data_IF_996766664863
#
_entry.id   IF_996766664863
#
_cell.length_a   1.000
_cell.length_b   1.000
_cell.length_c   1.000
_cell.angle_alpha   90.00
_cell.angle_beta   90.00
_cell.angle_gamma   90.00
#
_symmetry.space_group_name_H-M   'P 1'
#
loop_
_entity.id
_entity.type
_entity.pdbx_description
1 polymer ?
#
# COMPACT_ATOMS: atom_id res chain seq x y z
N UNK A 1 56.69 20.97 3.52
CA UNK A 1 56.81 20.36 2.59
C UNK A 1 55.31 19.52 3.95
N UNK A 2 55.43 19.10 4.87
CA UNK A 2 54.54 18.53 6.08
C UNK A 2 52.98 19.06 5.84
N UNK A 3 52.82 20.71 5.76
CA UNK A 3 51.56 21.77 6.16
C UNK A 3 50.94 21.28 4.49
N UNK A 4 51.22 21.22 3.55
CA UNK A 4 50.65 20.95 2.20
C UNK A 4 49.65 19.27 2.14
N UNK A 5 50.60 18.60 3.40
CA UNK A 5 49.75 16.79 3.31
C UNK A 5 48.65 17.82 3.80
N UNK A 6 48.43 17.79 4.86
CA UNK A 6 47.32 18.14 5.63
C UNK A 6 45.79 18.90 5.32
N UNK A 7 46.63 19.92 4.74
CA UNK A 7 45.44 20.63 3.50
C UNK A 7 44.42 19.88 2.65
N UNK A 8 46.07 18.61 1.78
CA UNK A 8 44.84 17.96 0.87
C UNK A 8 44.04 16.89 1.55
N UNK A 9 44.31 16.50 2.75
CA UNK A 9 43.44 15.80 3.43
C UNK A 9 42.40 16.05 3.81
N UNK A 10 42.71 17.08 4.42
CA UNK A 10 41.33 17.92 5.17
C UNK A 10 39.98 18.20 3.77
N UNK A 11 40.34 18.31 2.81
CA UNK A 11 39.89 19.24 1.47
C UNK A 11 39.71 17.68 0.78
N UNK A 12 40.36 16.14 0.71
CA UNK A 12 39.16 15.63 0.43
C UNK A 12 38.35 14.68 1.49
N UNK A 13 38.71 15.13 2.81
CA UNK A 13 37.01 14.88 3.90
C UNK A 13 35.86 15.95 3.59
N UNK A 14 36.34 16.63 2.85
CA UNK A 14 35.53 18.28 2.66
C UNK A 14 34.55 17.33 1.34
N UNK A 15 35.31 16.97 0.51
CA UNK A 15 34.54 17.00 -1.09
C UNK A 15 33.73 15.07 -0.38
N UNK A 16 34.06 14.65 0.57
CA UNK A 16 33.35 13.10 0.80
C UNK A 16 31.86 13.25 0.83
N UNK A 17 31.57 14.52 1.53
CA UNK A 17 30.41 14.86 2.37
C UNK A 17 29.23 15.43 0.39
N UNK A 18 29.83 15.14 -0.26
CA UNK A 18 29.31 15.39 -1.39
C UNK A 18 28.64 13.80 -1.68
N UNK A 19 27.85 13.07 -0.83
CA UNK A 19 27.64 11.82 -1.41
C UNK A 19 26.18 11.76 -2.12
N UNK A 20 26.03 11.11 -3.28
CA UNK A 20 25.59 11.11 -4.48
C UNK A 20 23.94 11.04 -4.54
N UNK A 21 23.66 12.03 -5.06
CA UNK A 21 22.01 12.46 -5.29
C UNK A 21 21.40 11.12 -4.92
N UNK A 22 21.27 10.46 -3.50
CA UNK A 22 20.35 8.95 -3.74
C UNK A 22 19.23 9.25 -3.39
N UNK A 23 18.42 9.50 -3.80
CA UNK A 23 16.92 9.25 -3.96
C UNK A 23 16.72 9.59 -2.61
N UNK A 24 16.10 10.89 -2.47
CA UNK A 24 15.84 11.99 -1.61
C UNK A 24 14.28 11.37 -1.44
N UNK A 25 14.30 10.64 -0.57
CA UNK A 25 12.47 10.82 -0.42
C UNK A 25 12.03 12.16 -0.08
N UNK A 26 10.47 12.33 0.17
CA UNK A 26 9.46 13.61 0.46
C UNK A 26 10.17 13.98 1.72
N UNK A 27 10.11 15.25 1.86
CA UNK A 27 10.62 15.86 3.22
C UNK A 27 9.49 17.23 3.27
N UNK A 28 9.07 17.76 4.28
CA UNK A 28 8.46 18.66 4.58
C UNK A 28 8.56 19.03 6.06
N UNK A 29 8.71 20.18 6.63
CA UNK A 29 8.53 20.77 8.15
C UNK A 29 9.48 19.98 8.93
N UNK A 30 10.68 19.39 8.33
CA UNK A 30 11.84 18.48 8.83
C UNK A 30 11.60 17.28 9.50
N UNK A 31 10.24 16.89 8.33
CA UNK A 31 10.02 15.34 8.45
C UNK A 31 10.19 14.98 6.96
N UNK A 32 10.96 13.95 7.08
CA UNK A 32 10.98 12.96 5.95
C UNK A 32 10.62 11.64 5.76
N UNK A 33 9.87 10.91 4.78
CA UNK A 33 9.17 10.05 4.55
C UNK A 33 10.05 9.27 3.11
N UNK A 34 10.21 7.94 2.71
CA UNK A 34 10.57 7.37 2.00
C UNK A 34 9.80 6.04 2.36
N UNK A 35 9.35 5.74 0.89
CA UNK A 35 9.54 4.21 0.77
C UNK A 35 9.97 3.67 -0.94
N UNK A 36 10.21 2.35 -0.33
CA UNK A 36 10.65 1.52 -1.39
C UNK A 36 10.33 0.18 -1.09
N UNK A 37 10.87 -0.96 -2.04
CA UNK A 37 10.43 -2.15 -2.31
C UNK A 37 12.34 -2.64 -2.11
N UNK A 38 12.18 -3.95 -0.91
CA UNK A 38 13.23 -4.59 -0.37
C UNK A 38 13.65 -5.86 -0.81
N UNK A 39 13.08 -6.14 -2.10
CA UNK A 39 13.27 -7.80 -2.79
C UNK A 39 12.81 -8.01 -3.94
N UNK A 40 12.65 -8.79 -4.62
CA UNK A 40 12.27 -9.02 -5.86
C UNK A 40 10.70 -8.92 -5.80
N UNK A 41 10.07 -8.13 -6.75
CA UNK A 41 8.86 -8.08 -7.15
C UNK A 41 8.38 -9.34 -8.19
N UNK A 42 7.07 -9.64 -7.58
CA UNK A 42 6.76 -10.78 -8.40
C UNK A 42 5.31 -11.16 -8.03
N UNK A 43 4.67 -11.63 -9.02
CA UNK A 43 3.20 -11.83 -8.63
C UNK A 43 2.73 -12.73 -7.64
N UNK A 44 1.81 -12.89 -7.03
CA UNK A 44 1.91 -14.17 -5.52
C UNK A 44 2.43 -14.07 -4.91
N UNK A 45 3.44 -13.33 -4.84
CA UNK A 45 4.78 -13.47 -3.68
C UNK A 45 4.62 -12.40 -2.59
N UNK A 46 5.10 -12.27 -1.66
CA UNK A 46 5.29 -10.89 -0.85
C UNK A 46 6.54 -10.42 -0.75
N UNK A 47 5.81 -9.21 -1.12
CA UNK A 47 7.47 -8.28 -1.43
C UNK A 47 7.33 -6.90 -0.09
N UNK A 48 8.48 -7.03 0.16
CA UNK A 48 8.87 -6.28 1.16
C UNK A 48 8.90 -4.72 1.13
N UNK A 49 8.02 -4.00 2.04
CA UNK A 49 7.97 -2.78 1.32
C UNK A 49 9.16 -2.24 2.21
N UNK A 50 9.76 -1.09 2.47
CA UNK A 50 10.64 -0.64 3.54
C UNK A 50 10.46 0.88 3.59
N UNK A 51 10.02 1.32 4.74
CA UNK A 51 9.30 2.36 4.92
C UNK A 51 10.71 3.41 5.82
N UNK A 52 10.85 4.09 5.55
CA UNK A 52 11.37 4.31 6.59
C UNK A 52 11.27 6.51 6.92
N UNK A 53 10.92 6.99 8.06
CA UNK A 53 11.03 8.10 8.69
C UNK A 53 11.70 8.74 9.23
N UNK A 54 11.54 10.05 9.38
CA UNK A 54 13.44 10.56 9.78
C UNK A 54 12.61 11.98 9.83
N UNK A 55 12.62 12.51 11.39
CA UNK A 55 12.28 13.39 11.98
C UNK A 55 12.77 14.42 12.64
N UNK A 56 12.82 16.09 12.66
CA UNK A 56 13.96 16.79 13.10
C UNK A 56 13.60 17.26 14.25
N UNK A 57 12.38 16.79 14.74
CA UNK A 57 11.41 17.34 15.91
C UNK A 57 10.25 16.35 16.26
N UNK A 58 10.23 16.69 17.82
CA UNK A 58 9.41 15.64 18.60
C UNK A 58 7.81 15.28 18.10
N UNK A 59 7.51 14.41 17.52
CA UNK A 59 6.11 14.22 16.81
C UNK A 59 5.37 12.71 17.66
N UNK A 60 4.66 13.79 18.51
CA UNK A 60 3.97 12.74 19.80
C UNK A 60 2.69 12.22 18.83
N UNK A 61 1.97 11.01 18.77
CA UNK A 61 0.98 10.60 18.36
C UNK A 61 1.07 10.19 17.03
N UNK A 62 1.87 10.48 16.25
CA UNK A 62 2.21 10.65 14.46
C UNK A 62 1.37 9.01 14.60
N UNK A 63 0.35 9.35 12.96
CA UNK A 63 -0.22 8.43 12.31
C UNK A 63 0.57 8.02 11.02
N UNK A 64 1.35 6.89 10.57
CA UNK A 64 1.70 6.55 9.45
C UNK A 64 0.90 5.70 8.88
N UNK A 65 0.56 5.82 7.81
CA UNK A 65 -0.56 5.12 6.84
C UNK A 65 0.16 4.79 5.64
N UNK A 66 -0.22 3.58 4.84
CA UNK A 66 0.46 3.00 4.00
C UNK A 66 -0.68 2.36 3.32
N UNK A 67 -1.26 2.95 1.91
CA UNK A 67 -2.27 2.14 1.22
C UNK A 67 -1.57 1.95 -0.19
N UNK A 68 -2.57 1.05 -0.89
CA UNK A 68 -2.15 0.56 -1.72
C UNK A 68 -3.18 0.24 -2.30
N UNK A 69 -3.44 0.91 -3.72
CA UNK A 69 -4.22 0.77 -5.25
C UNK A 69 -3.94 0.37 -6.52
N UNK A 70 -4.41 -0.26 -7.31
CA UNK A 70 -5.65 -0.67 -7.29
C UNK A 70 -5.35 -2.36 -6.19
N UNK A 71 -5.58 -2.16 -4.93
CA UNK A 71 -6.00 -3.09 -4.52
C UNK A 71 -4.81 -3.79 -3.78
N UNK A 72 -4.24 -5.10 -3.80
CA UNK A 72 -3.35 -5.74 -2.92
C UNK A 72 -3.71 -6.24 -1.44
N UNK A 73 -2.61 -7.12 -1.26
CA UNK A 73 -3.11 -7.72 0.24
C UNK A 73 -1.93 -7.56 0.90
N UNK A 74 -2.08 -6.75 2.46
CA UNK A 74 -0.68 -6.21 3.42
C UNK A 74 -1.10 -7.48 4.01
N UNK A 75 -0.08 -7.97 4.30
CA UNK A 75 0.34 -9.37 5.45
C UNK A 75 0.72 -8.85 6.60
N UNK A 76 0.95 -10.17 7.47
CA UNK A 76 1.36 -9.65 8.78
C UNK A 76 0.88 -8.25 9.34
N UNK A 77 -0.53 -8.33 10.08
CA UNK A 77 -0.92 -7.18 10.22
C UNK A 77 -0.72 -6.87 11.92
N UNK A 78 0.73 -7.45 12.35
CA UNK A 78 1.20 -7.07 14.03
C UNK A 78 1.16 -5.78 14.39
N UNK A 79 1.23 -5.06 15.67
CA UNK A 79 1.46 -4.02 15.95
C UNK A 79 0.72 -2.76 15.63
N UNK A 80 -0.60 -2.91 14.63
CA UNK A 80 -1.12 -1.72 14.03
C UNK A 80 -2.49 -1.00 14.74
N UNK A 81 -2.54 -0.30 14.22
CA UNK A 81 -3.74 0.62 15.31
C UNK A 81 -5.10 0.57 14.49
N UNK A 82 -5.04 0.63 13.07
CA UNK A 82 -5.88 0.55 12.14
C UNK A 82 -5.66 -0.64 10.89
N UNK A 83 -6.40 -1.58 10.67
CA UNK A 83 -6.23 -2.01 9.04
C UNK A 83 -7.54 -1.81 8.59
N UNK A 84 -7.96 -1.28 7.70
CA UNK A 84 -8.91 -0.75 6.70
C UNK A 84 -8.69 -1.47 5.56
N UNK A 85 -9.46 -2.99 4.64
CA UNK A 85 -9.71 -3.13 3.61
C UNK A 85 -10.98 -2.46 3.45
N UNK A 86 -11.37 -1.61 2.32
CA UNK A 86 -12.38 -1.36 2.03
C UNK A 86 -12.78 -2.56 0.88
N UNK A 87 -13.87 -2.38 1.30
CA UNK A 87 -15.11 -3.27 0.62
C UNK A 87 -15.11 -3.83 -0.73
N UNK A 88 -14.76 -3.16 -1.53
CA UNK A 88 -14.55 -3.95 -3.01
C UNK A 88 -13.42 -3.80 -3.53
N UNK A 89 -11.89 -4.39 -2.42
CA UNK A 89 -10.76 -4.35 -3.00
C UNK A 89 -9.97 -3.13 -3.65
N UNK A 90 -10.55 -2.37 -4.01
CA UNK A 90 -9.90 -1.51 -4.56
C UNK A 90 -8.80 -0.26 -3.83
N UNK A 91 -8.98 -0.20 -2.35
CA UNK A 91 -7.75 -0.07 -1.40
C UNK A 91 -8.02 -0.50 -0.25
N UNK A 92 -6.42 -1.01 -0.34
CA UNK A 92 -6.11 -1.86 1.25
C UNK A 92 -5.10 -0.77 1.72
N UNK A 93 -5.21 -0.18 3.22
CA UNK A 93 -4.58 0.53 3.63
C UNK A 93 -4.35 0.05 5.00
N UNK A 94 -3.62 0.16 6.08
CA UNK A 94 -3.03 0.21 7.36
C UNK A 94 -2.11 1.52 7.83
N UNK A 95 -2.45 1.12 9.26
CA UNK A 95 -2.07 2.57 10.10
C UNK A 95 -0.97 2.05 11.31
N UNK A 96 -0.13 2.56 11.63
CA UNK A 96 0.45 2.96 12.93
C UNK A 96 0.48 3.90 13.87
N UNK A 97 0.24 4.18 15.10
CA UNK A 97 0.57 5.14 15.79
C UNK A 97 1.78 4.85 16.25
N UNK A 98 2.65 6.06 16.05
CA UNK A 98 4.02 5.93 16.86
C UNK A 98 4.29 7.22 17.30
N UNK A 99 5.53 7.32 18.63
CA UNK A 99 5.72 8.82 19.23
C UNK A 99 7.24 8.52 18.44
N UNK A 100 7.73 9.72 18.10
CA UNK A 100 8.88 10.26 17.46
C UNK A 100 9.63 11.28 18.03
N UNK A 101 10.77 10.95 18.53
CA UNK A 101 11.41 11.63 18.86
C UNK A 101 11.96 12.78 18.24
N UNK A 102 12.71 14.36 18.50
CA UNK A 102 13.64 14.97 17.59
C UNK A 102 14.88 14.01 17.30
N UNK A 103 15.45 13.91 16.06
CA UNK A 103 16.32 13.50 15.32
C UNK A 103 16.10 11.99 14.98
N UNK A 104 15.02 11.34 15.69
CA UNK A 104 14.90 10.29 15.60
C UNK A 104 14.78 9.56 14.21
N UNK A 105 15.38 8.28 13.56
CA UNK A 105 14.60 7.35 12.54
C UNK A 105 14.21 6.54 12.70
N UNK A 106 13.06 6.42 11.59
CA UNK A 106 12.18 4.45 12.60
C UNK A 106 12.40 3.45 10.79
N UNK A 107 12.39 2.80 10.65
CA UNK A 107 12.06 1.72 9.25
C UNK A 107 10.96 0.56 10.19
N UNK A 108 9.76 1.02 8.95
CA UNK A 108 8.97 0.09 9.32
C UNK A 108 9.25 -0.86 7.96
N UNK A 109 8.46 -2.42 8.07
CA UNK A 109 8.82 -3.15 7.01
C UNK A 109 7.57 -3.64 7.02
N UNK A 110 6.57 -3.51 5.70
CA UNK A 110 5.77 -4.42 5.77
C UNK A 110 5.30 -5.02 4.13
N UNK A 111 5.08 -6.40 4.46
CA UNK A 111 4.71 -7.27 3.27
C UNK A 111 3.58 -7.35 2.81
N UNK A 112 3.52 -6.63 1.15
CA UNK A 112 2.35 -6.86 0.51
C UNK A 112 2.26 -7.68 -0.90
N UNK A 113 1.32 -8.82 -0.76
CA UNK A 113 1.40 -9.33 -1.77
C UNK A 113 0.12 -9.13 -3.00
N UNK A 114 0.14 -9.14 -4.35
CA UNK A 114 -0.52 -9.05 -5.44
C UNK A 114 -0.94 -10.32 -6.18
N UNK A 115 -1.93 -10.43 -6.37
CA UNK A 115 -2.53 -11.46 -6.92
C UNK A 115 -2.67 -11.51 -8.13
N UNK A 116 -2.96 -10.36 -8.79
CA UNK A 116 -3.18 -9.87 -10.50
C UNK A 116 -1.57 -8.80 -10.76
N UNK A 117 -1.75 -9.55 -12.39
CA UNK A 117 -0.64 -8.21 -13.06
C UNK A 117 -1.50 -6.72 -13.10
N UNK A 118 -0.77 -5.73 -12.87
CA UNK A 118 -1.28 -4.32 -13.17
C UNK A 118 -0.31 -3.30 -13.00
N UNK A 119 0.00 -2.55 -12.38
CA UNK A 119 0.33 -0.94 -12.23
C UNK A 119 -0.44 -0.73 -11.07
N UNK A 120 0.31 -0.73 -9.90
CA UNK A 120 -0.07 -0.71 -8.47
C UNK A 120 0.78 0.67 -7.68
N UNK A 121 -0.07 1.70 -6.87
CA UNK A 121 0.44 2.49 -6.76
C UNK A 121 0.73 2.16 -5.04
N UNK A 122 1.75 2.38 -4.60
CA UNK A 122 2.01 2.25 -2.90
C UNK A 122 2.24 3.26 -2.13
N UNK A 123 1.26 3.77 -1.21
CA UNK A 123 1.88 5.09 -0.86
C UNK A 123 2.06 5.57 0.33
N UNK A 124 3.10 5.76 1.20
CA UNK A 124 3.10 6.28 2.49
C UNK A 124 2.86 7.67 2.99
N UNK A 125 1.96 8.19 4.04
CA UNK A 125 1.31 9.41 4.51
C UNK A 125 1.91 8.87 6.12
N UNK A 126 2.13 10.32 6.28
CA UNK A 126 2.02 10.90 7.59
C UNK A 126 1.53 11.73 8.02
N UNK A 127 0.38 11.93 8.78
CA UNK A 127 -0.65 12.71 9.51
C UNK A 127 -0.32 13.04 10.81
N UNK A 128 -0.20 14.12 10.88
CA UNK A 128 -0.20 14.63 12.28
C UNK A 128 -0.70 16.65 12.32
N UNK A 129 -0.15 17.29 13.81
CA UNK A 129 -0.50 18.50 13.90
C UNK A 129 0.40 19.38 13.01
N UNK A 130 -1.01 19.61 11.89
CA UNK A 130 -0.28 20.35 10.21
C UNK A 130 0.43 19.69 10.04
N UNK A 131 0.88 17.90 9.95
CA UNK A 131 1.84 17.83 8.88
C UNK A 131 0.87 16.60 8.19
N UNK A 132 1.83 17.03 6.59
CA UNK A 132 1.62 16.38 5.43
C UNK A 132 2.29 16.36 4.73
N UNK A 133 2.86 14.66 4.69
CA UNK A 133 4.15 14.28 3.99
C UNK A 133 3.96 12.90 3.29
N UNK A 134 4.29 12.73 2.21
CA UNK A 134 3.94 11.78 1.32
C UNK A 134 4.94 11.05 0.60
N UNK A 135 5.37 9.92 0.41
CA UNK A 135 5.85 9.67 -0.78
C UNK A 135 5.02 8.35 -1.44
N UNK A 136 5.19 8.02 -2.42
CA UNK A 136 4.50 7.44 -3.44
C UNK A 136 5.86 6.29 -4.54
N UNK A 137 5.20 4.86 -4.74
CA UNK A 137 5.92 4.28 -5.54
C UNK A 137 4.78 3.44 -6.65
N UNK A 138 5.27 3.35 -7.48
CA UNK A 138 4.31 2.92 -8.51
C UNK A 138 5.02 1.17 -9.00
N UNK A 139 4.20 -0.01 -8.36
CA UNK A 139 4.89 -0.79 -9.10
C UNK A 139 4.13 -1.48 -10.41
N UNK A 140 4.75 -1.87 -10.98
CA UNK A 140 4.32 -2.90 -12.24
C UNK A 140 4.37 -4.19 -12.35
N UNK A 141 3.51 -5.05 -11.90
CA UNK A 141 3.44 -6.62 -11.64
C UNK A 141 2.69 -7.22 -13.29
N UNK A 142 3.70 -7.86 -13.20
CA UNK A 142 3.76 -8.88 -14.91
C UNK A 142 3.68 -10.28 -14.30
N UNK A 143 2.97 -11.12 -15.14
CA UNK A 143 3.04 -12.72 -15.34
C UNK A 143 4.40 -13.13 -14.73
N UNK A 144 5.99 -12.79 -15.07
CA UNK A 144 6.76 -13.34 -14.62
C UNK A 144 7.89 -12.44 -13.60
N UNK A 145 7.94 -11.07 -13.46
CA UNK A 145 8.61 -10.76 -12.71
C UNK A 145 7.49 -9.11 -12.59
N UNK A 146 8.35 -8.37 -12.08
CA UNK A 146 7.89 -6.78 -11.45
C UNK A 146 9.04 -6.17 -11.31
N UNK A 147 8.35 -4.47 -12.10
CA UNK A 147 9.20 -3.04 -11.91
C UNK A 147 8.63 -2.51 -10.84
N UNK A 148 9.79 -2.00 -9.55
CA UNK A 148 9.40 -0.21 -9.42
C UNK A 148 9.52 0.71 -10.24
N UNK A 149 8.89 1.62 -9.95
CA UNK A 149 9.35 2.78 -10.40
C UNK A 149 9.02 3.71 -9.62
N UNK A 150 9.81 5.04 -9.89
CA UNK A 150 9.41 5.60 -8.71
C UNK A 150 8.42 7.15 -8.81
N UNK A 151 7.31 7.56 -8.45
CA UNK A 151 6.06 8.39 -8.93
C UNK A 151 6.52 9.14 -10.17
N UNK A 152 8.01 9.78 -10.20
CA UNK A 152 8.48 11.20 -10.99
C UNK A 152 9.26 10.56 -12.09
N UNK A 153 9.51 9.48 -11.62
CA UNK A 153 10.03 8.51 -13.38
C UNK A 153 8.97 8.02 -14.21
N UNK A 154 9.13 8.86 -15.55
CA UNK A 154 8.41 8.37 -16.73
C UNK A 154 8.36 6.91 -17.23
N UNK A 155 7.09 6.20 -16.98
CA UNK A 155 6.52 5.09 -16.67
C UNK A 155 7.16 4.88 -18.42
N UNK A 156 7.69 3.19 -18.50
CA UNK A 156 8.06 3.07 -19.89
C UNK A 156 6.29 3.42 -20.75
N UNK A 157 6.44 3.49 -21.60
CA UNK A 157 5.09 3.95 -22.61
C UNK A 157 4.41 1.93 -22.58
N UNK A 158 3.14 1.70 -22.18
CA UNK A 158 2.20 0.25 -21.98
C UNK A 158 2.72 -0.04 -23.01
N UNK A 159 3.20 -1.13 -23.66
CA UNK A 159 3.96 -1.69 -24.63
C UNK A 159 2.16 -2.35 -25.15
N UNK A 160 1.12 -1.51 -25.88
CA UNK A 160 -0.11 -1.97 -26.03
C UNK A 160 0.23 -3.47 -26.67
N UNK A 161 -0.61 -4.41 -26.25
CA UNK A 161 -0.89 -5.50 -26.92
C UNK A 161 -1.01 -5.58 -28.41
N UNK A 162 -0.35 -5.98 -29.24
CA UNK A 162 -0.40 -5.66 -30.95
C UNK A 162 -1.55 -5.72 -31.63
N UNK A 163 -2.06 -4.92 -31.78
CA UNK A 163 -4.14 -4.60 -32.36
C UNK A 163 -3.79 -6.06 -33.07
N UNK A 164 -4.70 -6.72 -32.40
CA UNK A 164 -5.22 -7.79 -33.52
C UNK A 164 -5.75 -6.92 -34.40
N UNK A 165 -5.56 -6.78 -35.56
CA UNK A 165 -6.23 -6.16 -37.10
C UNK A 165 -6.73 -7.30 -37.25
N UNK A 166 -8.69 -7.20 -36.70
CA UNK A 166 -9.28 -8.49 -37.18
C UNK A 166 -9.57 -7.92 -38.38
N UNK A 167 -8.60 -9.25 -39.07
CA UNK A 167 -8.69 -9.01 -40.99
C UNK A 167 -10.72 -9.25 -41.19
N UNK A 168 -11.23 -8.21 -42.24
CA UNK A 168 -13.13 -8.48 -41.96
C UNK A 168 -13.63 -10.10 -42.80
N UNK A 169 -13.64 -11.15 -41.67
CA UNK A 169 -14.07 -12.52 -42.00
C UNK A 169 -15.70 -12.01 -42.94
N UNK A 170 -15.88 -13.11 -43.91
CA UNK A 170 -17.04 -13.11 -44.15
C UNK A 170 -18.29 -13.16 -43.11
N UNK A 171 -18.84 -12.16 -43.92
CA UNK A 171 -20.27 -11.90 -42.63
C UNK A 171 -20.99 -12.81 -42.12
N UNK A 172 -21.04 -12.78 -40.99
CA UNK A 172 -21.99 -13.63 -39.82
C UNK A 172 -23.21 -13.87 -41.07
N UNK A 173 -23.85 -15.32 -41.69
CA UNK A 173 -25.42 -15.50 -41.72
C UNK A 173 -25.78 -15.53 -40.60
N UNK A 174 -26.30 -14.64 -39.81
CA UNK A 174 -27.22 -14.91 -39.13
C UNK A 174 -28.70 -15.90 -39.59
N UNK A 175 -28.34 -17.01 -37.90
CA UNK A 175 -29.38 -18.14 -38.60
C UNK A 175 -30.98 -17.15 -37.45
N UNK A 176 -31.70 -17.50 -38.05
CA UNK A 176 -33.19 -17.07 -37.18
C UNK A 176 -33.14 -17.45 -35.85
N UNK A 177 -33.44 -16.12 -35.18
CA UNK A 177 -33.75 -15.77 -33.61
C UNK A 177 -34.52 -17.20 -33.34
N UNK A 178 -34.33 -18.00 -32.38
CA UNK A 178 -35.30 -18.74 -31.73
C UNK A 178 -36.01 -17.71 -30.90
N UNK A 179 -37.54 -18.00 -30.79
CA UNK A 179 -38.68 -16.96 -29.85
C UNK A 179 -38.19 -17.84 -28.91
N UNK A 180 -37.94 -16.62 -27.52
CA UNK A 180 -37.72 -17.84 -26.12
C UNK A 180 -39.04 -17.28 -25.62
N UNK A 181 -39.27 -18.69 -25.35
CA UNK A 181 -40.80 -18.95 -24.79
C UNK A 181 -40.65 -18.01 -23.27
N UNK A 182 -42.24 -17.61 -22.84
CA UNK A 182 -42.40 -17.08 -21.67
C UNK A 182 -41.56 -17.86 -20.29
N UNK A 183 -40.91 -17.37 -19.33
CA UNK A 183 -40.65 -18.57 -18.23
C UNK A 183 -42.06 -18.15 -17.40
N UNK A 184 -42.22 -19.27 -16.95
CA UNK A 184 -43.36 -18.94 -15.60
C UNK A 184 -42.99 -17.62 -14.61
N UNK A 185 -44.39 -17.53 -14.03
CA UNK A 185 -43.79 -16.31 -13.41
C UNK A 185 -43.01 -16.87 -11.49
N UNK A 186 -42.86 -16.29 -10.81
CA UNK A 186 -42.61 -16.73 -9.51
C UNK A 186 -43.51 -17.11 -8.32
N UNK A 187 -43.52 -18.20 -7.96
CA UNK A 187 -44.77 -18.56 -6.84
C UNK A 187 -44.25 -17.38 -5.55
N UNK A 188 -44.78 -16.97 -4.87
CA UNK A 188 -45.06 -16.26 -3.75
C UNK A 188 -44.91 -16.85 -2.62
N UNK A 189 -43.64 -17.50 -2.24
CA UNK A 189 -43.32 -17.74 -0.82
C UNK A 189 -43.76 -17.28 0.53
N UNK A 190 -44.67 -17.25 0.99
CA UNK A 190 -45.38 -16.43 2.17
C UNK A 190 -44.12 -17.03 3.52
N UNK A 191 -43.54 -15.63 3.80
CA UNK A 191 -43.04 -15.80 4.99
C UNK A 191 -43.81 -16.17 6.26
N UNK A 192 -42.98 -17.19 6.55
CA UNK A 192 -43.76 -17.67 8.26
C UNK A 192 -42.67 -16.94 9.45
N UNK A 193 -43.40 -16.18 10.31
CA UNK A 193 -42.83 -15.51 11.45
C UNK A 193 -41.96 -16.61 12.07
N UNK A 194 -40.60 -15.87 12.45
CA UNK A 194 -39.88 -16.59 13.28
C UNK A 194 -39.87 -15.96 14.61
N UNK A 195 -40.22 -16.98 15.74
CA UNK A 195 -40.44 -16.25 17.10
C UNK A 195 -39.26 -15.91 17.14
N UNK A 196 -39.25 -14.48 18.06
CA UNK A 196 -38.23 -14.13 18.80
C UNK A 196 -38.13 -15.08 20.00
N UNK A 197 -36.33 -15.03 20.25
CA UNK A 197 -35.75 -15.29 21.84
C UNK A 197 -36.28 -15.14 23.13
N UNK A 198 -36.45 -15.61 23.89
CA UNK A 198 -36.60 -14.84 24.90
C UNK A 198 -35.31 -14.65 25.62
N UNK A 199 -34.84 -13.39 25.99
CA UNK A 199 -33.46 -13.31 26.76
C UNK A 199 -34.12 -14.02 28.30
N UNK A 200 -33.14 -14.31 28.63
CA UNK A 200 -32.96 -15.10 30.02
C UNK A 200 -31.58 -14.15 30.38
N UNK A 201 -32.38 -14.04 31.94
CA UNK A 201 -30.94 -12.80 32.84
C UNK A 201 -29.87 -13.44 32.94
N UNK A 202 -28.87 -12.98 32.49
CA UNK A 202 -27.58 -13.20 32.60
C UNK A 202 -26.78 -12.82 34.51
N UNK A 203 -27.10 -13.89 35.30
CA UNK A 203 -26.53 -13.62 36.57
C UNK A 203 -24.89 -13.40 36.71
N UNK A 204 -24.98 -11.93 37.12
CA UNK A 204 -22.98 -11.33 37.23
C UNK A 204 -22.24 -12.66 38.48
N UNK A 205 -21.55 -13.01 38.52
CA UNK A 205 -20.63 -13.34 39.59
C UNK A 205 -19.77 -12.24 40.19
N UNK A 206 -20.18 -12.69 41.60
CA UNK A 206 -19.24 -11.93 42.34
C UNK A 206 -18.41 -12.21 42.89
N UNK A 207 -17.48 -11.49 42.72
CA UNK A 207 -16.15 -11.61 42.89
C UNK A 207 -15.88 -11.63 44.60
N UNK A 208 -14.91 -12.33 45.11
CA UNK A 208 -15.16 -11.78 46.77
C UNK A 208 -13.68 -11.23 46.66
N UNK A 209 -13.83 -10.09 47.66
CA UNK A 209 -12.93 -9.12 48.23
C UNK A 209 -11.34 -9.57 49.10
N UNK A 210 -10.58 -9.54 48.48
CA UNK A 210 -9.10 -9.69 49.28
C UNK A 210 -9.06 -8.79 50.58
N UNK A 211 -8.09 -9.20 51.54
CA UNK A 211 -7.37 -8.27 52.40
C UNK A 211 -6.08 -8.37 52.22
#
# INVERSE_FOLDING_TARGET
MRRFFLFSLLLILLLASCAPGGNTGTCSDGICVKIRSAGAIKKKTSIPMVIKVKTDKDLPETRITLSVYPGGIIEDAADKTDVVSKKNGAVAEIAWKKNMGARQEITITQNIRFEEPGDYSVMVMIFGHNIDVRDLVVLRITNEDGIEFLADTPLPPSTQAPLITVTPGPSPTFLPTETLRPSPSPEIVEATPTTEPTDEPFSMPTIPAYP
#
